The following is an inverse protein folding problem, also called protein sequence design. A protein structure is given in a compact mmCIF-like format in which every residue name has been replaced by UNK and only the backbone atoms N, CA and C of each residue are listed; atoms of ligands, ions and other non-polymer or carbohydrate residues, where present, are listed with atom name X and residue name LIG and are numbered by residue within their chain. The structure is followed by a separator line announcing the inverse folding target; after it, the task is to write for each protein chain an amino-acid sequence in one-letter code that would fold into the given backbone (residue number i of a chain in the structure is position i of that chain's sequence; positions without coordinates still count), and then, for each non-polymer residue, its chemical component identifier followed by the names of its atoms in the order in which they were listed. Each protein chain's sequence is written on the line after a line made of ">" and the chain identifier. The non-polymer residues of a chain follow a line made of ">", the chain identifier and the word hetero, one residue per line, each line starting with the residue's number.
data_IF_003074338348
#
_entry.id   IF_003074338348
#
_cell.length_a   1.000
_cell.length_b   1.000
_cell.length_c   1.000
_cell.angle_alpha   90.00
_cell.angle_beta   90.00
_cell.angle_gamma   90.00
#
_symmetry.space_group_name_H-M   'P 1'
#
loop_
_entity.id
_entity.type
_entity.pdbx_description
1 polymer ?
#
# COMPACT_ATOMS: atom_id res chain seq x y z
N UNK A 1 -18.42 26.31 -33.06
CA UNK A 1 -18.06 25.04 -32.31
C UNK A 1 -17.70 23.81 -33.31
N UNK A 2 -16.11 23.37 -33.38
CA UNK A 2 -16.20 22.24 -33.94
C UNK A 2 -16.92 20.88 -33.16
N UNK A 3 -16.52 19.77 -33.94
CA UNK A 3 -16.96 18.88 -33.05
C UNK A 3 -16.06 18.30 -32.15
N UNK A 4 -14.47 18.77 -32.41
CA UNK A 4 -13.51 18.70 -31.82
C UNK A 4 -13.43 19.47 -30.42
N UNK A 5 -14.23 20.71 -30.31
CA UNK A 5 -14.12 21.77 -29.22
C UNK A 5 -15.49 21.32 -28.01
N UNK A 6 -16.44 20.24 -28.92
CA UNK A 6 -17.82 19.60 -28.31
C UNK A 6 -17.28 18.51 -27.43
N UNK A 7 -15.99 17.60 -28.21
CA UNK A 7 -15.93 16.48 -27.26
C UNK A 7 -14.86 17.21 -26.21
N UNK A 8 -13.83 18.40 -26.43
CA UNK A 8 -13.32 19.04 -25.56
C UNK A 8 -13.79 19.19 -24.23
N UNK A 9 -14.73 20.10 -23.97
CA UNK A 9 -15.85 20.70 -23.42
C UNK A 9 -16.09 19.39 -23.01
N UNK A 10 -16.66 17.91 -23.39
CA UNK A 10 -17.58 17.32 -22.43
C UNK A 10 -17.25 16.37 -21.70
N UNK A 11 -15.29 16.10 -21.74
CA UNK A 11 -14.68 15.46 -21.03
C UNK A 11 -14.19 16.60 -19.76
N UNK A 12 -13.79 17.78 -20.34
CA UNK A 12 -13.52 18.61 -19.04
C UNK A 12 -15.01 18.35 -18.16
N UNK A 13 -16.24 18.62 -18.87
CA UNK A 13 -17.05 18.87 -17.87
C UNK A 13 -16.95 17.59 -16.76
N UNK A 14 -17.11 16.52 -17.10
CA UNK A 14 -17.02 15.10 -16.72
C UNK A 14 -15.74 14.86 -15.74
N UNK A 15 -14.74 15.81 -15.92
CA UNK A 15 -13.52 15.27 -14.73
C UNK A 15 -13.88 16.59 -13.76
N UNK A 16 -14.45 17.62 -13.79
CA UNK A 16 -15.05 18.49 -13.25
C UNK A 16 -16.28 17.69 -11.96
N UNK A 17 -17.05 17.27 -12.82
CA UNK A 17 -17.95 16.81 -12.19
C UNK A 17 -17.66 15.35 -10.80
N UNK A 18 -16.77 14.91 -11.86
CA UNK A 18 -16.16 13.76 -11.07
C UNK A 18 -15.54 13.70 -9.27
N UNK A 19 -14.46 15.27 -9.93
CA UNK A 19 -13.38 15.76 -8.74
C UNK A 19 -14.33 16.08 -7.69
N UNK A 20 -15.47 17.25 -8.23
CA UNK A 20 -16.06 17.68 -7.17
C UNK A 20 -17.05 16.39 -6.05
N UNK A 21 -17.59 15.36 -7.06
CA UNK A 21 -18.43 14.62 -6.39
C UNK A 21 -17.40 13.61 -5.34
N UNK A 22 -15.77 13.68 -5.90
CA UNK A 22 -15.17 12.75 -4.44
C UNK A 22 -14.87 13.79 -3.98
N UNK A 23 -14.45 15.17 -4.01
CA UNK A 23 -14.71 16.26 -2.88
C UNK A 23 -15.24 16.47 -2.11
N UNK A 24 -17.09 15.99 -2.42
CA UNK A 24 -18.22 16.03 -1.68
C UNK A 24 -18.03 14.74 -0.92
N UNK A 25 -17.57 13.83 -1.45
CA UNK A 25 -17.55 12.15 -0.49
C UNK A 25 -16.31 12.72 0.98
N UNK A 26 -15.19 12.83 0.64
CA UNK A 26 -13.88 13.55 1.53
C UNK A 26 -14.65 14.37 2.33
N UNK A 27 -15.73 15.59 1.98
CA UNK A 27 -16.20 16.51 3.12
C UNK A 27 -16.87 15.75 4.04
N UNK A 28 -18.40 14.95 3.22
CA UNK A 28 -19.23 13.92 4.35
C UNK A 28 -18.29 13.36 4.88
N UNK A 29 -17.22 12.52 4.31
CA UNK A 29 -16.39 11.50 5.33
C UNK A 29 -16.27 12.12 6.90
N UNK A 30 -15.44 13.59 6.03
CA UNK A 30 -14.75 14.02 7.47
C UNK A 30 -15.56 14.84 8.56
N UNK A 31 -16.73 15.30 7.97
CA UNK A 31 -17.75 15.54 8.77
C UNK A 31 -18.65 14.31 9.64
N UNK A 32 -18.66 12.89 9.29
CA UNK A 32 -19.03 11.86 10.07
C UNK A 32 -17.83 11.23 11.12
N UNK A 33 -16.47 11.43 10.64
CA UNK A 33 -15.65 11.33 11.51
C UNK A 33 -15.75 11.99 12.70
N UNK A 34 -15.77 13.41 12.49
CA UNK A 34 -15.86 14.43 13.36
C UNK A 34 -16.79 14.54 14.42
N UNK A 35 -17.94 14.21 13.90
CA UNK A 35 -19.72 14.06 14.31
C UNK A 35 -19.43 12.73 15.77
N UNK A 36 -18.39 11.52 15.41
CA UNK A 36 -18.52 9.98 15.94
C UNK A 36 -16.93 10.55 17.03
N UNK A 37 -16.22 11.75 17.15
CA UNK A 37 -15.34 11.80 17.48
C UNK A 37 -15.44 12.67 18.91
N UNK A 38 -16.47 13.40 18.28
CA UNK A 38 -17.36 14.53 19.53
C UNK A 38 -17.70 13.85 20.53
N UNK A 39 -18.69 12.62 20.26
CA UNK A 39 -19.01 11.93 21.08
C UNK A 39 -18.13 10.88 22.15
N UNK A 40 -17.28 11.03 21.73
CA UNK A 40 -16.05 10.01 22.35
C UNK A 40 -15.43 8.79 21.94
N UNK A 41 -16.27 8.30 20.33
CA UNK A 41 -16.24 7.39 19.79
C UNK A 41 -15.35 7.31 18.54
N UNK A 42 -14.67 6.21 18.04
CA UNK A 42 -14.07 6.09 17.03
C UNK A 42 -14.68 5.00 15.59
N UNK A 43 -14.46 5.96 14.90
CA UNK A 43 -14.97 4.93 13.66
C UNK A 43 -15.09 3.65 13.60
N UNK A 44 -14.11 2.81 13.96
CA UNK A 44 -14.39 1.20 14.47
C UNK A 44 -15.13 1.00 15.86
N UNK A 45 -15.23 1.94 16.60
CA UNK A 45 -16.26 1.29 17.37
C UNK A 45 -17.79 1.71 17.04
N UNK A 46 -18.08 2.02 15.94
CA UNK A 46 -19.56 2.35 15.50
C UNK A 46 -20.00 1.29 14.03
N UNK A 47 -18.97 1.25 13.30
CA UNK A 47 -18.61 0.39 12.16
C UNK A 47 -17.19 -0.60 12.11
N UNK A 48 -17.21 -1.35 13.12
CA UNK A 48 -16.44 -2.65 13.21
C UNK A 48 -16.00 -3.64 12.17
N UNK A 49 -16.66 -3.27 10.86
CA UNK A 49 -15.80 -3.75 9.38
C UNK A 49 -15.75 -2.80 8.50
N UNK A 50 -15.52 -1.69 8.78
CA UNK A 50 -15.37 -0.38 7.86
C UNK A 50 -14.00 -0.93 7.19
N UNK A 51 -14.01 -0.78 5.78
CA UNK A 51 -12.31 -0.85 5.55
C UNK A 51 -12.26 0.73 5.63
N UNK A 52 -10.66 0.23 5.54
CA UNK A 52 -9.57 1.16 6.77
C UNK A 52 -9.92 2.77 5.90
N UNK A 53 -10.09 3.49 6.73
CA UNK A 53 -10.33 5.16 6.65
C UNK A 53 -9.78 5.95 5.42
N UNK A 54 -8.36 5.73 5.60
CA UNK A 54 -7.10 6.21 4.86
C UNK A 54 -6.91 5.99 3.29
N UNK A 55 -7.48 5.28 2.66
CA UNK A 55 -7.21 5.08 1.54
C UNK A 55 -5.96 3.64 1.61
N UNK A 56 -5.02 4.02 2.50
CA UNK A 56 -3.75 3.30 2.31
C UNK A 56 -3.93 1.77 2.54
N UNK A 57 -3.24 0.88 1.13
CA UNK A 57 -3.42 -0.09 1.55
C UNK A 57 -2.85 -0.49 2.71
N UNK A 58 -3.34 -1.53 2.87
CA UNK A 58 -3.47 -2.37 4.76
C UNK A 58 -1.58 -2.88 4.32
N UNK A 59 -0.86 -2.05 5.23
CA UNK A 59 0.39 -2.48 4.73
C UNK A 59 0.87 -3.81 4.98
N UNK A 60 0.56 -4.89 4.24
CA UNK A 60 0.82 -6.37 4.90
C UNK A 60 2.30 -6.11 6.13
N UNK A 61 2.19 -6.68 7.06
CA UNK A 61 3.61 -6.40 7.94
C UNK A 61 4.99 -6.97 7.22
N UNK A 62 5.80 -6.01 6.98
CA UNK A 62 7.19 -6.41 6.16
C UNK A 62 7.50 -7.40 6.71
N UNK A 63 7.48 -8.37 6.62
CA UNK A 63 8.01 -9.53 7.21
C UNK A 63 9.22 -9.19 7.22
N UNK A 64 10.23 -8.76 8.47
CA UNK A 64 11.61 -8.51 8.61
C UNK A 64 12.68 -9.70 7.58
N UNK A 65 13.71 -9.09 6.94
CA UNK A 65 14.82 -10.23 6.06
C UNK A 65 14.93 -10.99 7.10
N UNK A 66 15.55 -12.02 6.82
CA UNK A 66 16.04 -13.06 7.50
C UNK A 66 17.42 -13.44 6.81
N UNK A 67 17.67 -13.68 5.45
CA UNK A 67 18.80 -13.58 4.61
C UNK A 67 19.46 -12.04 3.59
N UNK A 68 21.01 -12.06 3.86
CA UNK A 68 21.58 -10.78 2.32
C UNK A 68 22.09 -11.46 1.38
N UNK A 69 22.28 -10.79 0.60
CA UNK A 69 23.55 -11.16 -0.72
C UNK A 69 24.81 -10.41 -0.09
N UNK A 70 25.99 -11.21 -0.34
CA UNK A 70 26.79 -10.96 0.67
C UNK A 70 27.11 -9.67 -0.27
N UNK A 71 27.37 -9.77 -1.61
CA UNK A 71 27.88 -8.64 -2.50
C UNK A 71 26.78 -7.59 -2.88
N UNK A 72 25.44 -7.86 -2.80
CA UNK A 72 24.43 -6.92 -3.18
C UNK A 72 23.61 -6.82 -1.67
N UNK A 73 23.51 -5.81 -0.86
CA UNK A 73 22.90 -5.34 0.45
C UNK A 73 21.45 -5.48 -0.02
N UNK A 74 20.95 -4.79 -1.02
CA UNK A 74 19.62 -4.24 -1.67
C UNK A 74 18.59 -5.96 -1.41
N UNK A 75 19.59 -7.21 -2.25
CA UNK A 75 19.00 -8.28 -2.31
C UNK A 75 18.78 -8.96 -0.87
N UNK A 76 17.58 -9.19 -0.19
CA UNK A 76 17.09 -9.59 0.38
C UNK A 76 15.96 -10.66 0.44
N UNK A 77 16.20 -11.89 1.57
CA UNK A 77 14.64 -12.91 1.64
C UNK A 77 14.12 -12.64 3.21
N UNK A 78 13.01 -12.89 3.60
CA UNK A 78 12.45 -13.08 4.69
C UNK A 78 12.82 -14.37 5.42
N UNK A 79 12.81 -15.28 4.21
CA UNK A 79 12.93 -17.01 4.30
C UNK A 79 11.39 -17.01 3.96
N UNK A 80 10.56 -16.62 3.40
CA UNK A 80 9.39 -17.19 3.63
C UNK A 80 9.02 -17.23 2.29
N UNK A 81 8.20 -17.89 1.36
CA UNK A 81 8.09 -18.03 -0.35
C UNK A 81 9.34 -19.08 -0.70
N UNK A 82 8.94 -18.95 -1.87
CA UNK A 82 10.08 -19.07 -3.16
C UNK A 82 11.58 -18.87 -2.52
N UNK A 83 12.53 -19.09 -2.99
CA UNK A 83 13.81 -18.64 -2.88
C UNK A 83 14.72 -18.33 -3.98
N UNK A 84 15.09 -17.03 -3.87
CA UNK A 84 15.83 -15.80 -4.74
C UNK A 84 16.80 -17.11 -5.44
N UNK A 85 16.72 -16.25 -6.42
CA UNK A 85 17.72 -17.34 -7.44
C UNK A 85 19.07 -17.02 -6.67
N UNK A 86 19.60 -16.23 -6.78
CA UNK A 86 21.11 -15.87 -6.20
C UNK A 86 21.01 -16.55 -5.01
N UNK A 87 19.71 -17.55 -4.11
CA UNK A 87 20.39 -18.01 -3.04
C UNK A 87 20.52 -19.34 -3.29
N UNK A 88 19.60 -20.03 -4.52
CA UNK A 88 19.64 -21.19 -4.59
C UNK A 88 20.90 -21.25 -5.92
N UNK A 89 21.60 -20.16 -6.31
CA UNK A 89 22.79 -20.66 -7.17
C UNK A 89 23.78 -20.53 -5.65
N UNK A 90 23.69 -19.51 -4.32
CA UNK A 90 24.92 -19.92 -3.60
C UNK A 90 25.05 -21.60 -3.20
N UNK A 91 23.60 -21.72 -2.56
CA UNK A 91 23.74 -23.48 -2.27
C UNK A 91 24.10 -24.29 -3.18
N UNK A 92 23.81 -24.25 -4.89
CA UNK A 92 24.41 -24.57 -5.67
C UNK A 92 25.81 -24.87 -5.76
N UNK A 93 26.66 -23.67 -5.53
CA UNK A 93 27.99 -23.21 -5.57
C UNK A 93 28.56 -23.94 -4.10
N UNK A 94 27.47 -24.73 -3.25
CA UNK A 94 27.97 -25.42 -1.87
C UNK A 94 28.18 -24.44 -0.57
N UNK A 95 27.74 -23.45 -0.62
CA UNK A 95 27.87 -22.45 0.20
C UNK A 95 26.47 -22.73 1.51
N UNK A 96 26.30 -22.47 2.72
CA UNK A 96 25.67 -22.32 3.78
C UNK A 96 24.52 -21.75 3.71
N UNK A 97 23.26 -21.84 4.01
CA UNK A 97 22.55 -20.92 3.71
C UNK A 97 22.64 -19.84 5.36
N UNK A 98 23.29 -20.60 6.15
CA UNK A 98 23.65 -19.71 7.18
C UNK A 98 24.38 -18.26 7.22
N UNK A 99 25.24 -18.50 6.24
CA UNK A 99 26.35 -17.94 6.06
C UNK A 99 26.04 -16.39 5.38
N UNK A 100 24.49 -16.51 5.12
CA UNK A 100 23.78 -15.33 4.23
C UNK A 100 22.83 -14.63 5.46
N UNK A 101 22.78 -15.16 6.61
CA UNK A 101 21.95 -14.85 7.51
C UNK A 101 22.29 -13.64 8.43
N UNK A 102 21.17 -12.28 8.23
CA UNK A 102 21.58 -11.19 9.03
C UNK A 102 21.46 -11.38 10.37
N UNK A 103 22.29 -11.58 11.21
CA UNK A 103 22.28 -11.62 12.89
C UNK A 103 22.38 -10.02 13.07
N UNK A 104 21.21 -9.91 13.77
CA UNK A 104 20.80 -8.65 14.47
C UNK A 104 21.17 -8.75 16.22
N UNK A 105 22.01 -8.00 16.23
CA UNK A 105 22.61 -7.42 17.19
C UNK A 105 21.65 -7.18 18.27
#
# INVERSE_FOLDING_TARGET
>A
MSAKELMKLSREALEIAEAKRDKEKEDLRAAIIKMIEDEGYTLEDIFPRAAPITGKPMKKPQVAAKYRHPDNPGLTWSGRGRKPNWLVEQEAAGRALSEFLIRTT
#
